data_IF_654690044043
#
_entry.id   IF_654690044043
#
_cell.length_a   1.000
_cell.length_b   1.000
_cell.length_c   1.000
_cell.angle_alpha   90.00
_cell.angle_beta   90.00
_cell.angle_gamma   90.00
#
_symmetry.space_group_name_H-M   'P 1'
#
loop_
_entity.id
_entity.type
_entity.pdbx_description
1 polymer ?
#
# COMPACT_ATOMS: atom_id res chain seq x y z
N UNK A 1 -23.20 36.63 22.36
CA UNK A 1 -22.85 36.48 20.66
C UNK A 1 -22.03 36.44 20.19
N UNK A 2 -22.20 35.58 18.89
CA UNK A 2 -21.91 34.54 18.19
C UNK A 2 -20.58 33.59 18.12
N UNK A 3 -20.88 32.62 18.56
CA UNK A 3 -20.20 31.43 18.07
C UNK A 3 -19.50 31.56 16.71
N UNK A 4 -17.81 30.80 16.99
CA UNK A 4 -17.24 30.54 15.76
C UNK A 4 -16.78 29.03 16.26
N UNK A 5 -17.46 27.76 16.09
CA UNK A 5 -16.50 26.79 16.03
C UNK A 5 -15.91 26.20 14.64
N UNK A 6 -14.59 25.73 14.40
CA UNK A 6 -14.38 24.80 13.55
C UNK A 6 -13.57 23.55 13.98
N UNK A 7 -14.79 22.48 14.11
CA UNK A 7 -14.84 21.12 13.92
C UNK A 7 -14.04 20.62 13.04
N UNK A 8 -12.85 19.83 13.20
CA UNK A 8 -12.53 19.07 12.45
C UNK A 8 -13.46 17.86 12.03
N UNK A 9 -13.59 17.08 11.42
CA UNK A 9 -14.69 16.17 10.81
C UNK A 9 -13.73 15.19 10.35
N UNK A 10 -13.40 14.21 11.36
CA UNK A 10 -13.52 12.84 10.48
C UNK A 10 -14.57 12.36 10.71
N UNK A 11 -14.84 11.94 9.17
CA UNK A 11 -15.59 11.18 9.04
C UNK A 11 -15.58 9.38 9.21
N UNK A 12 -15.76 9.37 10.35
CA UNK A 12 -16.00 7.41 10.82
C UNK A 12 -16.59 7.31 10.53
N UNK A 13 -16.90 6.64 9.50
CA UNK A 13 -18.21 5.70 8.81
C UNK A 13 -17.73 4.28 9.39
N UNK A 14 -18.03 3.86 10.29
CA UNK A 14 -18.97 2.79 10.94
C UNK A 14 -18.09 1.64 11.51
N UNK A 15 -17.88 2.19 13.19
CA UNK A 15 -17.97 1.06 14.12
C UNK A 15 -19.02 0.99 15.02
N UNK A 16 -19.80 0.19 14.52
CA UNK A 16 -20.69 -0.45 15.37
C UNK A 16 -19.98 -0.87 16.92
N UNK A 17 -21.09 -0.12 18.15
CA UNK A 17 -20.35 -0.48 19.53
C UNK A 17 -20.83 -1.30 20.42
N UNK A 18 -19.81 -2.02 20.74
CA UNK A 18 -20.03 -3.30 21.26
C UNK A 18 -19.38 -2.64 22.55
N UNK A 19 -20.04 -2.71 23.86
CA UNK A 19 -20.07 -2.63 25.96
C UNK A 19 -19.60 -3.36 26.27
N UNK A 20 -18.16 -2.70 26.62
CA UNK A 20 -17.67 -4.03 27.48
C UNK A 20 -17.99 -4.31 29.00
N UNK A 21 -18.51 -5.77 28.80
CA UNK A 21 -18.64 -6.51 30.25
C UNK A 21 -17.16 -7.09 30.44
N UNK A 22 -17.28 -6.96 32.13
CA UNK A 22 -15.80 -7.56 32.75
C UNK A 22 -15.38 -8.68 32.14
N UNK A 23 -14.43 -9.18 32.85
CA UNK A 23 -13.34 -9.71 33.12
C UNK A 23 -12.52 -11.04 32.57
N UNK A 24 -11.37 -11.48 33.09
CA UNK A 24 -10.15 -12.04 32.51
C UNK A 24 -10.73 -13.66 32.09
N UNK A 25 -11.46 -13.62 31.19
CA UNK A 25 -11.65 -14.86 30.14
C UNK A 25 -10.22 -15.04 29.09
N UNK A 26 -9.53 -16.27 30.00
CA UNK A 26 -8.58 -16.90 28.83
C UNK A 26 -9.26 -17.87 28.26
N UNK A 27 -9.23 -17.90 26.87
CA UNK A 27 -10.11 -18.04 25.68
C UNK A 27 -8.84 -18.72 24.90
N UNK A 28 -8.68 -19.67 24.69
CA UNK A 28 -7.34 -20.16 24.01
C UNK A 28 -8.56 -20.71 22.44
N UNK A 29 -8.47 -19.38 20.85
CA UNK A 29 -8.82 -19.53 20.06
C UNK A 29 -8.28 -21.08 19.24
N UNK A 30 -8.68 -21.89 19.02
CA UNK A 30 -8.72 -23.21 17.59
C UNK A 30 -8.47 -22.54 16.68
N UNK A 31 -7.27 -22.93 16.25
CA UNK A 31 -6.54 -22.26 14.76
C UNK A 31 -7.71 -23.14 13.85
N UNK A 32 -8.49 -23.02 13.40
CA UNK A 32 -9.57 -23.30 12.44
C UNK A 32 -8.80 -23.59 10.97
N UNK A 33 -8.22 -24.70 11.01
CA UNK A 33 -7.58 -24.71 9.36
C UNK A 33 -8.73 -25.11 8.58
N UNK A 34 -9.00 -24.07 7.96
CA UNK A 34 -9.67 -23.98 5.97
C UNK A 34 -9.14 -24.96 5.89
N UNK A 35 -9.71 -26.35 5.32
CA UNK A 35 -8.76 -27.03 4.48
C UNK A 35 -8.85 -26.08 3.17
N UNK A 36 -7.94 -25.52 2.79
CA UNK A 36 -7.39 -25.32 1.53
C UNK A 36 -7.31 -26.67 0.57
N UNK A 37 -8.57 -26.50 -0.32
CA UNK A 37 -8.46 -27.63 -1.38
C UNK A 37 -7.35 -27.60 -2.11
N UNK A 38 -6.36 -28.20 -1.99
CA UNK A 38 -4.82 -28.54 -2.16
C UNK A 38 -5.29 -29.62 -3.67
N UNK A 39 -5.59 -28.80 -4.99
CA UNK A 39 -5.72 -29.56 -6.26
C UNK A 39 -5.00 -30.93 -5.88
N UNK A 40 -5.01 -32.62 -5.42
CA UNK A 40 -4.24 -33.54 -5.41
C UNK A 40 -4.20 -33.70 -6.69
N UNK A 41 -2.62 -33.97 -6.28
CA UNK A 41 -1.36 -34.63 -7.32
C UNK A 41 -1.87 -35.42 -8.62
N UNK A 42 -2.56 -36.68 -7.71
CA UNK A 42 -3.28 -37.38 -8.40
C UNK A 42 -4.52 -37.39 -9.50
N UNK A 43 -5.22 -36.23 -9.56
CA UNK A 43 -6.27 -35.58 -10.43
C UNK A 43 -5.68 -34.60 -11.70
N UNK A 44 -4.42 -33.98 -11.30
CA UNK A 44 -3.33 -33.50 -11.86
C UNK A 44 -2.83 -34.54 -13.61
N UNK A 45 -2.53 -35.69 -12.65
CA UNK A 45 -1.16 -36.36 -13.24
C UNK A 45 -2.40 -37.68 -14.08
N UNK A 46 -3.79 -37.43 -13.13
CA UNK A 46 -4.73 -38.27 -14.38
C UNK A 46 -4.98 -37.47 -15.73
N UNK A 47 -5.53 -36.14 -15.32
CA UNK A 47 -5.93 -35.12 -16.61
C UNK A 47 -4.69 -35.57 -17.37
N UNK A 48 -3.26 -35.63 -17.24
CA UNK A 48 -1.98 -34.75 -17.95
C UNK A 48 -2.13 -36.41 -18.71
N UNK A 49 -2.54 -37.43 -18.28
CA UNK A 49 -2.21 -38.95 -18.86
C UNK A 49 -3.62 -39.13 -19.68
N UNK A 50 -4.82 -38.73 -19.38
CA UNK A 50 -5.89 -38.89 -20.70
C UNK A 50 -5.41 -37.76 -21.56
N UNK A 51 -4.73 -36.54 -21.76
CA UNK A 51 -4.53 -35.75 -22.63
C UNK A 51 -3.66 -36.12 -23.55
N UNK A 52 -2.42 -37.51 -22.87
CA UNK A 52 -1.23 -37.63 -23.70
C UNK A 52 -1.99 -39.02 -24.21
N UNK A 53 -3.19 -39.69 -24.38
CA UNK A 53 -3.59 -40.86 -24.71
C UNK A 53 -4.48 -40.44 -25.62
N UNK A 54 -5.38 -39.28 -25.72
CA UNK A 54 -6.71 -38.74 -26.48
C UNK A 54 -6.72 -37.48 -27.04
N UNK A 55 -6.01 -36.40 -26.51
CA UNK A 55 -5.57 -35.19 -26.68
C UNK A 55 -4.08 -34.74 -27.42
N UNK A 56 -3.14 -35.27 -27.76
CA UNK A 56 -1.72 -34.78 -28.07
C UNK A 56 -1.94 -35.09 -29.85
N UNK A 57 -2.27 -36.00 -30.42
CA UNK A 57 -2.73 -36.76 -31.88
C UNK A 57 -3.00 -35.57 -32.51
N UNK A 58 -3.77 -34.58 -31.76
CA UNK A 58 -3.96 -32.96 -32.79
C UNK A 58 -4.05 -31.83 -32.07
N UNK A 59 -3.80 -31.84 -30.82
CA UNK A 59 -3.35 -30.82 -29.89
C UNK A 59 -1.97 -30.69 -29.72
N UNK A 60 -1.15 -31.55 -29.98
CA UNK A 60 0.35 -31.47 -29.70
C UNK A 60 0.85 -31.81 -27.96
N UNK A 61 1.91 -31.68 -28.06
CA UNK A 61 2.18 -31.96 -26.39
C UNK A 61 2.23 -30.97 -25.38
N UNK A 62 2.35 -30.07 -26.27
CA UNK A 62 2.12 -28.55 -24.87
C UNK A 62 1.09 -27.40 -25.63
N UNK A 63 0.01 -27.79 -26.20
CA UNK A 63 -1.29 -27.59 -26.66
C UNK A 63 -1.28 -26.58 -27.68
N UNK A 64 -0.05 -26.20 -28.84
CA UNK A 64 0.09 -25.64 -29.68
C UNK A 64 -0.92 -25.74 -30.69
N UNK A 65 -1.29 -26.86 -31.07
CA UNK A 65 -1.61 -27.61 -32.14
C UNK A 65 -0.04 -28.56 -32.86
N UNK A 66 -0.59 -29.06 -34.13
CA UNK A 66 0.21 -30.00 -34.70
C UNK A 66 0.09 -28.93 -36.47
N UNK A 67 1.29 -29.43 -37.04
CA UNK A 67 1.16 -29.37 -38.53
C UNK A 67 0.08 -29.32 -39.48
N UNK A 68 -0.46 -30.55 -38.77
CA UNK A 68 -2.28 -30.61 -39.68
C UNK A 68 -3.12 -30.49 -38.95
N UNK A 69 -3.15 -29.86 -37.88
CA UNK A 69 -4.04 -28.86 -37.44
C UNK A 69 -3.34 -27.62 -36.01
N UNK A 70 -3.03 -26.91 -36.71
CA UNK A 70 -2.39 -25.58 -35.91
C UNK A 70 -3.40 -24.59 -35.15
N UNK A 71 -4.19 -25.30 -34.70
CA UNK A 71 -4.49 -24.82 -33.23
C UNK A 71 -4.29 -24.23 -32.20
N UNK A 72 -3.88 -23.85 -31.40
CA UNK A 72 -3.41 -23.67 -30.11
C UNK A 72 -4.81 -24.04 -29.46
N UNK A 73 -4.49 -24.31 -28.24
CA UNK A 73 -5.49 -24.73 -26.81
C UNK A 73 -5.41 -23.44 -26.11
N UNK A 74 -5.59 -21.96 -27.06
CA UNK A 74 -6.11 -20.70 -25.79
C UNK A 74 -7.75 -20.52 -26.36
N UNK A 75 -8.01 -19.91 -24.89
CA UNK A 75 -9.16 -19.25 -24.41
C UNK A 75 -9.61 -18.80 -23.70
N UNK A 76 -10.90 -18.16 -23.43
CA UNK A 76 -11.31 -17.65 -22.23
C UNK A 76 -12.14 -18.28 -20.94
N UNK A 77 -12.33 -19.85 -21.80
CA UNK A 77 -13.27 -20.75 -20.77
C UNK A 77 -13.01 -20.85 -19.53
N UNK A 78 -13.34 -21.13 -18.55
CA UNK A 78 -13.36 -21.64 -17.17
C UNK A 78 -13.31 -23.14 -17.00
N UNK A 79 -12.81 -23.81 -16.35
CA UNK A 79 -12.18 -24.89 -16.54
C UNK A 79 -13.81 -26.52 -16.52
N UNK A 80 -14.63 -25.35 -16.00
CA UNK A 80 -16.25 -26.41 -15.87
C UNK A 80 -16.83 -26.24 -17.24
N UNK A 81 -16.56 -24.91 -18.10
CA UNK A 81 -17.14 -24.84 -19.14
C UNK A 81 -16.39 -25.75 -20.37
N UNK A 82 -15.21 -25.56 -20.24
CA UNK A 82 -14.24 -26.52 -20.92
C UNK A 82 -14.58 -28.09 -20.81
N UNK A 83 -14.90 -28.27 -19.46
CA UNK A 83 -15.52 -30.29 -19.37
C UNK A 83 -16.70 -30.34 -19.85
N UNK A 84 -17.56 -29.29 -20.14
CA UNK A 84 -19.22 -29.49 -20.68
C UNK A 84 -18.86 -29.61 -22.37
N UNK A 85 -17.60 -28.85 -23.07
CA UNK A 85 -17.25 -28.83 -24.08
C UNK A 85 -16.58 -29.98 -24.80
N UNK A 86 -15.63 -30.15 -23.70
CA UNK A 86 -14.86 -31.78 -23.68
C UNK A 86 -15.82 -32.82 -23.71
N UNK A 87 -16.68 -32.75 -22.95
CA UNK A 87 -18.01 -33.97 -22.87
C UNK A 87 -18.37 -33.87 -23.89
N UNK A 88 -19.36 -33.34 -24.69
CA UNK A 88 -20.10 -33.08 -25.56
C UNK A 88 -19.29 -33.13 -27.05
N UNK A 89 -18.45 -32.55 -27.08
CA UNK A 89 -17.51 -32.45 -28.45
C UNK A 89 -16.61 -33.35 -28.89
N UNK A 90 -15.27 -33.61 -27.70
CA UNK A 90 -14.05 -34.38 -27.95
C UNK A 90 -13.89 -35.13 -27.54
N UNK A 91 -13.37 -36.12 -28.10
CA UNK A 91 -12.55 -36.30 -28.92
C UNK A 91 -13.27 -36.05 -29.86
N UNK A 92 -12.51 -35.91 -31.59
CA UNK A 92 -13.17 -35.27 -32.60
C UNK A 92 -13.92 -36.63 -33.03
N UNK A 93 -12.81 -37.64 -33.25
CA UNK A 93 -12.86 -39.34 -34.06
C UNK A 93 -14.00 -39.83 -33.57
N UNK A 94 -14.09 -39.25 -31.78
CA UNK A 94 -15.38 -40.30 -30.99
C UNK A 94 -15.35 -39.91 -29.67
N UNK A 95 -16.26 -38.86 -29.63
CA UNK A 95 -16.86 -38.29 -27.86
C UNK A 95 -16.90 -38.96 -27.01
N UNK A 96 -17.59 -40.18 -26.85
CA UNK A 96 -17.90 -40.96 -26.16
C UNK A 96 -16.65 -41.60 -25.43
N UNK A 97 -15.19 -41.28 -25.40
CA UNK A 97 -14.03 -41.73 -25.02
C UNK A 97 -13.20 -40.93 -23.91
N UNK A 98 -14.22 -39.62 -23.88
CA UNK A 98 -13.78 -38.89 -22.97
C UNK A 98 -14.77 -37.93 -22.68
N UNK A 99 -15.41 -38.30 -21.26
CA UNK A 99 -17.04 -38.16 -20.86
C UNK A 99 -16.60 -37.79 -19.26
N UNK A 100 -17.95 -36.99 -18.67
CA UNK A 100 -18.07 -36.93 -16.90
C UNK A 100 -17.12 -36.58 -16.48
N UNK A 101 -16.28 -37.75 -15.65
CA UNK A 101 -15.05 -37.08 -15.00
C UNK A 101 -13.90 -36.84 -15.51
N UNK A 102 -13.76 -38.11 -16.96
CA UNK A 102 -12.52 -37.47 -17.03
C UNK A 102 -12.12 -36.70 -18.05
N UNK A 103 -13.48 -36.21 -18.94
CA UNK A 103 -13.87 -35.02 -18.97
C UNK A 103 -13.18 -33.77 -18.20
N UNK A 104 -13.55 -34.07 -16.97
CA UNK A 104 -13.33 -32.91 -16.01
C UNK A 104 -11.64 -32.74 -15.89
N UNK A 105 -11.19 -33.98 -15.42
CA UNK A 105 -9.92 -33.96 -15.10
C UNK A 105 -8.67 -33.20 -16.25
N UNK A 106 -9.47 -33.96 -17.41
CA UNK A 106 -8.47 -33.27 -18.53
C UNK A 106 -8.90 -32.11 -19.02
N UNK A 107 -10.01 -31.28 -18.79
CA UNK A 107 -10.23 -29.82 -18.89
C UNK A 107 -9.76 -29.03 -17.86
N UNK A 108 -9.50 -29.77 -16.34
CA UNK A 108 -8.44 -28.91 -15.40
C UNK A 108 -7.01 -28.86 -15.54
N UNK A 109 -6.44 -30.33 -16.35
CA UNK A 109 -5.06 -30.22 -16.97
C UNK A 109 -4.85 -29.01 -17.85
N UNK A 110 -5.73 -29.21 -18.89
CA UNK A 110 -5.85 -27.91 -20.31
C UNK A 110 -5.53 -27.00 -19.78
N UNK A 111 -6.49 -26.48 -18.71
CA UNK A 111 -6.96 -24.99 -18.31
C UNK A 111 -5.93 -24.50 -17.41
N UNK A 112 -5.21 -25.20 -16.76
CA UNK A 112 -3.92 -25.28 -15.69
C UNK A 112 -2.94 -25.30 -17.23
N UNK A 113 -2.51 -25.77 -17.74
CA UNK A 113 -1.44 -26.24 -18.43
C UNK A 113 -0.89 -25.31 -19.86
N UNK A 114 -2.65 -24.92 -20.15
CA UNK A 114 -2.56 -23.87 -21.60
C UNK A 114 -3.75 -22.76 -21.39
N UNK A 115 -4.59 -22.86 -21.06
CA UNK A 115 -5.44 -21.67 -21.11
C UNK A 115 -5.10 -20.72 -20.02
N UNK A 116 -4.58 -20.68 -18.63
CA UNK A 116 -4.56 -19.67 -17.61
C UNK A 116 -3.49 -18.49 -18.12
N UNK A 117 -4.21 -17.79 -17.45
CA UNK A 117 -3.08 -16.64 -17.26
C UNK A 117 -1.55 -16.78 -17.50
N UNK A 118 -1.11 -17.18 -15.91
CA UNK A 118 0.01 -17.37 -16.46
C UNK A 118 1.22 -18.58 -17.11
N UNK A 119 -0.01 -19.29 -17.47
CA UNK A 119 0.61 -20.08 -18.54
C UNK A 119 0.95 -19.69 -20.12
N UNK A 120 -0.16 -18.51 -20.32
CA UNK A 120 0.29 -17.36 -21.36
C UNK A 120 1.21 -16.83 -21.17
N UNK A 121 1.80 -16.75 -20.52
CA UNK A 121 3.03 -15.53 -19.76
C UNK A 121 4.33 -16.28 -19.75
N UNK A 122 4.43 -17.83 -19.72
CA UNK A 122 5.43 -18.80 -20.02
C UNK A 122 5.88 -18.24 -21.42
N UNK A 123 5.21 -18.32 -22.25
CA UNK A 123 5.36 -18.47 -23.87
C UNK A 123 5.27 -17.24 -24.37
N UNK A 124 5.04 -16.48 -23.94
CA UNK A 124 5.38 -14.62 -24.35
C UNK A 124 5.82 -13.97 -23.29
N UNK A 125 6.96 -13.54 -23.07
CA UNK A 125 7.58 -12.67 -21.85
C UNK A 125 7.00 -11.56 -21.82
N UNK A 126 6.64 -10.99 -21.02
CA UNK A 126 6.34 -9.61 -20.98
C UNK A 126 7.40 -8.90 -21.63
N UNK A 127 6.93 -7.68 -23.02
CA UNK A 127 8.03 -7.19 -23.35
C UNK A 127 8.83 -5.95 -21.99
N UNK A 128 9.88 -5.83 -21.63
CA UNK A 128 10.64 -4.81 -21.31
C UNK A 128 10.65 -4.00 -22.02
N UNK A 129 10.05 -2.47 -22.02
CA UNK A 129 10.40 -1.82 -22.95
C UNK A 129 10.12 -0.55 -21.95
N UNK A 130 10.88 0.34 -22.34
CA UNK A 130 11.52 1.49 -21.27
C UNK A 130 9.76 2.92 -21.62
N UNK A 131 9.69 3.07 -20.67
CA UNK A 131 8.17 3.90 -20.58
C UNK A 131 8.51 5.23 -20.37
N UNK A 132 8.38 5.86 -21.70
CA UNK A 132 8.43 7.60 -21.12
C UNK A 132 7.61 7.97 -19.87
N UNK A 133 8.16 8.18 -18.91
CA UNK A 133 7.57 8.85 -17.77
C UNK A 133 7.33 11.01 -18.00
N UNK A 134 6.34 10.75 -17.58
CA UNK A 134 6.15 12.20 -17.10
C UNK A 134 7.13 12.83 -16.29
N UNK A 135 7.14 14.09 -16.25
CA UNK A 135 8.39 14.84 -15.83
C UNK A 135 8.39 14.24 -13.95
N UNK A 136 6.81 14.00 -13.51
CA UNK A 136 6.01 13.41 -12.11
C UNK A 136 6.32 12.14 -11.96
N UNK A 137 5.87 11.12 -13.22
CA UNK A 137 6.29 10.08 -12.63
C UNK A 137 7.85 9.44 -12.75
N UNK A 138 9.06 10.12 -13.17
CA UNK A 138 10.38 10.17 -13.45
C UNK A 138 10.98 10.49 -11.87
N UNK A 139 10.33 11.92 -11.42
CA UNK A 139 10.69 12.37 -10.17
C UNK A 139 10.43 11.03 -8.89
N UNK A 140 9.16 10.87 -8.84
CA UNK A 140 8.73 9.74 -8.27
C UNK A 140 9.47 8.51 -8.41
N UNK A 141 9.63 7.61 -9.31
CA UNK A 141 10.48 6.37 -10.00
C UNK A 141 12.10 7.00 -9.20
N UNK A 142 12.85 8.02 -9.15
CA UNK A 142 13.96 8.23 -8.98
C UNK A 142 13.59 8.95 -7.30
N UNK A 143 13.00 8.87 -6.78
CA UNK A 143 13.23 8.98 -4.83
C UNK A 143 12.79 7.68 -4.96
N UNK A 144 11.80 7.06 -5.62
CA UNK A 144 11.72 5.63 -4.59
C UNK A 144 13.15 4.65 -4.69
N UNK A 145 14.31 4.68 -5.95
CA UNK A 145 15.08 3.91 -6.17
C UNK A 145 16.08 4.63 -5.35
N UNK A 146 16.27 5.99 -5.49
CA UNK A 146 17.44 6.80 -4.35
C UNK A 146 16.79 6.63 -3.00
N UNK A 147 15.48 6.65 -2.73
CA UNK A 147 15.26 6.26 -1.39
C UNK A 147 15.42 4.96 -0.58
N UNK A 148 15.72 3.71 -1.87
CA UNK A 148 15.86 2.52 -1.68
C UNK A 148 17.37 2.60 -0.72
N UNK A 149 18.66 3.36 -1.38
CA UNK A 149 19.88 3.40 -1.28
C UNK A 149 19.65 3.88 -0.11
N UNK A 150 18.76 5.10 0.95
CA UNK A 150 19.21 5.28 2.02
C UNK A 150 18.53 4.91 3.48
N UNK A 151 19.68 4.85 4.46
CA UNK A 151 19.45 4.01 5.40
C UNK A 151 17.97 4.06 5.80
N UNK A 152 17.73 2.98 6.92
CA UNK A 152 15.86 2.83 6.83
C UNK A 152 15.16 4.30 7.26
N UNK A 153 14.13 4.90 7.21
CA UNK A 153 13.41 5.73 8.00
C UNK A 153 14.02 5.75 9.37
N UNK A 154 14.14 6.63 10.30
CA UNK A 154 14.54 6.40 11.76
C UNK A 154 13.40 5.50 11.96
N UNK A 155 14.02 4.61 13.36
CA UNK A 155 13.19 3.94 13.37
C UNK A 155 12.11 4.16 14.67
N UNK A 156 11.45 3.72 14.37
CA UNK A 156 9.89 3.79 15.55
C UNK A 156 10.57 3.48 16.51
N UNK A 157 11.57 4.03 17.63
CA UNK A 157 11.66 3.86 18.68
C UNK A 157 10.74 4.22 19.53
N UNK A 158 9.21 4.09 19.53
CA UNK A 158 8.23 4.48 20.19
C UNK A 158 7.97 5.87 20.93
N UNK A 159 9.04 6.13 20.78
CA UNK A 159 8.65 8.18 20.96
C UNK A 159 8.17 8.91 20.07
N UNK A 160 6.98 8.68 19.90
CA UNK A 160 6.38 9.29 18.66
C UNK A 160 6.14 10.88 18.99
N UNK A 161 6.43 11.85 17.79
CA UNK A 161 6.52 13.24 18.27
C UNK A 161 7.58 14.40 17.84
N UNK A 162 7.78 15.15 17.66
CA UNK A 162 8.67 16.27 17.17
C UNK A 162 9.53 16.65 18.20
N UNK A 163 10.91 17.14 18.55
CA UNK A 163 11.61 17.72 19.39
C UNK A 163 11.06 18.84 19.32
N UNK A 164 10.96 19.66 20.46
CA UNK A 164 10.55 20.65 20.70
C UNK A 164 11.44 21.66 21.73
N UNK A 165 12.16 22.60 20.90
CA UNK A 165 13.41 23.36 21.80
C UNK A 165 12.55 24.82 21.93
N UNK A 166 12.55 25.38 23.46
CA UNK A 166 11.94 26.18 23.85
C UNK A 166 13.08 27.30 24.27
N UNK A 167 12.38 28.05 23.70
CA UNK A 167 13.44 29.65 23.97
C UNK A 167 12.97 30.73 24.75
N UNK A 168 13.53 31.52 25.51
CA UNK A 168 12.87 32.54 25.91
C UNK A 168 12.77 34.08 25.20
N UNK A 169 11.78 34.94 24.84
CA UNK A 169 11.69 35.83 23.63
C UNK A 169 11.99 35.51 22.27
N UNK A 170 12.11 36.05 21.31
CA UNK A 170 11.93 36.12 19.81
C UNK A 170 13.24 34.98 19.47
N UNK A 171 14.36 35.39 19.99
CA UNK A 171 15.59 34.66 19.20
C UNK A 171 15.85 33.20 19.66
N UNK A 172 16.39 32.40 18.83
CA UNK A 172 17.03 30.70 19.46
C UNK A 172 18.29 30.76 19.14
N UNK A 173 18.97 31.99 20.16
CA UNK A 173 20.70 31.49 19.97
C UNK A 173 20.49 30.75 21.70
N UNK A 174 21.47 30.04 22.11
CA UNK A 174 21.69 29.39 23.06
C UNK A 174 21.77 29.51 24.51
N UNK A 175 21.58 31.36 24.35
CA UNK A 175 21.78 31.93 25.78
C UNK A 175 20.07 32.09 26.11
N UNK A 176 19.44 31.68 24.97
CA UNK A 176 17.64 32.16 25.31
C UNK A 176 17.20 30.77 25.38
N UNK A 177 17.95 29.42 25.22
CA UNK A 177 17.08 28.03 25.62
C UNK A 177 16.86 27.98 26.76
N UNK A 178 16.09 27.78 27.24
CA UNK A 178 15.10 26.95 28.27
C UNK A 178 15.19 25.76 28.63
N UNK A 179 14.36 25.15 28.02
CA UNK A 179 14.32 23.66 28.23
C UNK A 179 14.28 22.69 26.49
N UNK A 180 14.18 21.45 26.12
CA UNK A 180 13.76 20.25 25.54
C UNK A 180 12.96 19.10 26.15
N UNK A 181 11.50 19.23 25.36
CA UNK A 181 10.83 18.36 24.98
C UNK A 181 10.21 17.81 24.11
N UNK A 182 10.10 16.08 23.78
CA UNK A 182 9.38 15.43 23.09
C UNK A 182 7.94 16.05 22.74
N UNK A 183 7.02 16.70 22.12
CA UNK A 183 5.63 16.88 21.82
C UNK A 183 5.22 16.23 20.65
N UNK A 184 4.14 15.17 21.36
CA UNK A 184 3.40 13.88 20.69
C UNK A 184 2.74 14.52 19.34
N UNK A 185 2.54 16.02 19.38
CA UNK A 185 1.83 16.56 18.63
C UNK A 185 2.27 18.11 18.50
N UNK A 186 2.10 18.84 17.29
CA UNK A 186 1.89 19.96 17.19
C UNK A 186 0.90 20.95 17.56
N UNK A 187 0.14 20.59 18.49
CA UNK A 187 -1.71 21.56 18.83
C UNK A 187 -1.70 22.29 19.88
N UNK A 188 -1.21 23.24 19.80
CA UNK A 188 -1.31 24.09 21.17
C UNK A 188 -1.73 25.51 21.15
N UNK A 189 -2.23 25.20 22.01
CA UNK A 189 -3.70 26.96 22.42
C UNK A 189 -2.79 27.56 23.52
N UNK A 190 -1.94 28.28 23.30
CA UNK A 190 -1.79 28.84 25.21
C UNK A 190 -2.32 30.34 25.14
N UNK A 191 -3.30 30.72 25.13
CA UNK A 191 -4.01 31.82 24.76
C UNK A 191 -3.28 32.97 25.22
N UNK A 192 -3.76 33.45 26.21
CA UNK A 192 -2.61 34.74 26.96
C UNK A 192 -1.63 34.01 28.18
N UNK A 193 -1.63 32.98 28.02
CA UNK A 193 0.04 31.89 28.49
C UNK A 193 0.89 32.21 28.28
N UNK A 194 1.98 30.84 28.95
CA UNK A 194 2.72 30.57 27.81
C UNK A 194 3.43 29.25 28.05
N UNK A 195 4.13 28.27 27.54
CA UNK A 195 4.35 27.20 27.75
C UNK A 195 4.81 26.62 29.07
N UNK A 196 5.02 27.84 30.31
CA UNK A 196 5.45 27.29 31.35
C UNK A 196 5.61 28.71 31.89
N UNK A 197 4.17 29.10 32.62
CA UNK A 197 4.41 30.29 33.53
C UNK A 197 5.11 30.78 34.25
N UNK A 198 6.25 29.73 34.39
CA UNK A 198 7.42 30.30 35.61
C UNK A 198 8.43 30.49 35.08
N UNK A 199 8.78 30.29 33.77
CA UNK A 199 10.01 30.01 32.77
C UNK A 199 9.81 30.93 31.37
N UNK A 200 8.64 31.37 31.43
CA UNK A 200 8.30 32.37 29.83
C UNK A 200 7.51 33.45 30.18
N UNK A 201 7.95 34.16 29.92
CA UNK A 201 7.14 35.36 29.26
C UNK A 201 5.72 35.31 28.82
N UNK A 202 4.60 35.28 29.08
CA UNK A 202 3.48 35.89 27.79
C UNK A 202 3.70 36.36 26.78
N UNK A 203 3.88 35.60 26.27
CA UNK A 203 3.66 36.09 24.72
C UNK A 203 4.88 36.04 23.73
N UNK A 204 6.12 35.83 24.51
CA UNK A 204 7.44 36.33 24.15
C UNK A 204 8.10 34.91 24.52
N UNK A 205 7.98 33.87 23.45
CA UNK A 205 8.78 32.67 23.45
C UNK A 205 9.15 32.18 22.18
N UNK A 206 9.74 31.70 21.82
CA UNK A 206 10.16 31.03 20.68
C UNK A 206 10.14 29.29 20.73
N UNK A 207 9.16 28.33 19.77
CA UNK A 207 9.26 27.24 20.07
C UNK A 207 9.91 26.28 18.53
N UNK A 208 11.04 25.87 18.65
CA UNK A 208 11.69 24.94 17.50
C UNK A 208 11.23 23.47 17.56
N UNK A 209 10.50 23.05 16.47
CA UNK A 209 9.84 21.74 16.21
C UNK A 209 11.05 21.17 15.23
N UNK A 210 11.66 20.00 15.28
CA UNK A 210 12.55 19.12 14.54
C UNK A 210 11.98 17.61 14.56
N UNK A 211 12.30 17.29 13.16
CA UNK A 211 12.02 15.45 13.41
C UNK A 211 11.89 15.12 12.02
N UNK A 212 10.88 14.24 11.62
CA UNK A 212 10.39 13.59 10.70
C UNK A 212 9.03 13.43 10.29
N UNK A 213 8.33 13.32 9.42
CA UNK A 213 7.09 12.98 9.31
C UNK A 213 6.83 11.79 8.44
N UNK A 214 6.16 10.77 9.05
CA UNK A 214 6.47 9.43 8.00
C UNK A 214 4.74 9.70 7.43
N UNK A 215 4.45 9.84 6.25
CA UNK A 215 3.39 9.49 5.06
C UNK A 215 2.66 8.34 5.38
N UNK A 216 1.71 8.19 5.33
CA UNK A 216 0.79 6.38 5.48
C UNK A 216 0.93 5.91 4.51
N UNK A 217 0.78 7.21 3.23
CA UNK A 217 0.99 6.52 1.66
C UNK A 217 1.81 7.54 0.47
N UNK A 218 2.43 6.98 -0.35
CA UNK A 218 2.50 7.74 -1.30
C UNK A 218 1.96 8.68 -1.69
N UNK A 219 2.08 9.84 -2.01
CA UNK A 219 1.11 10.68 -2.77
C UNK A 219 0.93 12.34 -2.40
N UNK A 220 0.79 13.44 -3.11
CA UNK A 220 0.68 14.51 -2.55
C UNK A 220 0.08 14.54 -1.32
N UNK A 221 1.32 15.53 -0.39
CA UNK A 221 0.34 15.97 0.82
C UNK A 221 0.32 17.54 0.63
N UNK A 222 -0.32 18.31 1.56
CA UNK A 222 -0.88 19.42 1.76
C UNK A 222 -0.50 19.80 3.06
N UNK A 223 0.65 21.00 3.58
CA UNK A 223 0.95 21.39 5.10
C UNK A 223 0.22 22.68 5.23
N UNK A 224 -1.07 22.20 6.23
CA UNK A 224 -1.80 23.42 6.99
C UNK A 224 -0.86 24.17 8.06
N UNK A 225 -0.32 25.33 8.46
CA UNK A 225 -0.34 25.94 9.65
C UNK A 225 -0.81 27.11 10.27
N UNK A 226 -1.30 26.59 11.24
CA UNK A 226 -2.50 27.90 11.73
C UNK A 226 -1.77 28.35 13.02
N UNK A 227 -0.93 29.47 12.78
CA UNK A 227 -0.14 30.28 14.41
C UNK A 227 -0.46 31.81 13.92
N UNK A 228 -1.05 31.91 15.35
CA UNK A 228 -1.78 33.55 15.53
C UNK A 228 -0.53 34.80 15.52
N UNK A 229 0.69 34.49 15.66
CA UNK A 229 1.79 35.26 14.99
C UNK A 229 2.95 34.36 14.04
N UNK A 230 4.02 34.97 14.08
CA UNK A 230 5.19 34.22 13.36
C UNK A 230 5.42 32.80 13.26
N UNK A 231 4.89 32.28 11.74
CA UNK A 231 5.69 31.17 11.73
C UNK A 231 6.60 30.41 10.72
N UNK A 232 7.30 29.72 11.03
CA UNK A 232 8.31 28.93 9.39
C UNK A 232 8.10 27.55 9.41
N UNK A 233 7.83 27.03 8.16
CA UNK A 233 7.91 25.65 8.47
C UNK A 233 8.99 25.44 7.09
N UNK A 234 9.66 24.25 7.21
CA UNK A 234 10.48 23.69 6.11
C UNK A 234 10.32 22.40 6.11
N UNK A 235 10.35 21.56 4.78
CA UNK A 235 10.32 20.45 4.57
C UNK A 235 11.17 19.74 3.75
N UNK A 236 11.76 19.18 3.84
CA UNK A 236 12.70 18.67 2.85
C UNK A 236 13.79 19.61 2.24
N UNK A 237 13.94 20.77 2.95
CA UNK A 237 14.75 21.91 2.22
C UNK A 237 16.06 22.17 2.91
N UNK A 238 17.20 22.42 1.73
CA UNK A 238 18.34 22.29 2.37
C UNK A 238 18.57 23.46 3.72
N UNK A 239 19.15 23.92 4.42
CA UNK A 239 19.37 25.28 5.50
C UNK A 239 19.51 26.23 4.56
N UNK A 240 20.13 26.26 3.08
CA UNK A 240 20.13 27.81 2.66
C UNK A 240 19.43 28.17 1.60
N UNK A 241 17.74 26.86 2.01
CA UNK A 241 16.85 27.09 0.75
C UNK A 241 15.67 27.84 2.27
N UNK A 242 14.82 29.19 1.08
CA UNK A 242 13.72 29.38 1.93
C UNK A 242 12.90 28.51 2.05
N UNK A 243 11.85 28.99 3.34
CA UNK A 243 11.05 28.08 4.10
C UNK A 243 9.82 27.64 3.24
N UNK A 244 9.35 26.50 3.13
CA UNK A 244 8.02 26.19 2.45
C UNK A 244 7.06 27.22 2.77
N UNK A 245 6.73 27.25 4.03
CA UNK A 245 5.94 28.39 4.93
C UNK A 245 6.69 29.08 5.54
N UNK A 246 6.63 31.09 4.96
CA UNK A 246 6.95 32.17 5.65
C UNK A 246 5.77 32.42 6.26
N UNK A 247 5.61 32.76 7.22
CA UNK A 247 4.23 33.53 7.90
C UNK A 247 4.85 34.81 8.83
N UNK A 248 6.18 34.84 8.97
CA UNK A 248 6.50 36.18 9.66
C UNK A 248 6.34 37.57 9.10
N UNK A 249 5.95 38.18 10.04
CA UNK A 249 5.70 39.97 9.98
C UNK A 249 6.79 40.79 10.30
N UNK A 250 7.26 41.16 9.26
CA UNK A 250 8.33 42.39 9.63
C UNK A 250 8.26 43.93 10.26
N UNK A 251 7.74 44.29 11.44
CA UNK A 251 7.70 45.25 11.66
C UNK A 251 8.53 45.98 11.06
N UNK A 252 8.01 46.71 9.67
CA UNK A 252 8.85 48.31 9.36
C UNK A 252 9.04 49.13 10.10
N UNK A 253 10.30 49.25 10.90
CA UNK A 253 10.91 50.66 11.80
C UNK A 253 10.89 51.08 10.78
N UNK A 254 9.81 52.65 10.62
CA UNK A 254 10.39 53.80 10.36
C UNK A 254 10.27 54.36 11.16
#
# INVERSE_FOLDING_TARGET
MSACRATFAAEDRGRHGWRRLAGPLAAALPLVLCPGVRADPSSADAGAAIYREHCVRCHGVDGTGTAAVPHPLVGDRSSGQLAAYIDESMPEDDPTRVTGEDARRVAEFIHASFYAAPARHDDRPPRVELSRLTVRQHRNSLADLVGGFRDASPADDGLRGLRGEYFRGRDTERRAFECERIDPQVDFDFGIESPDPERFEPSRFTIRWTGSVLPLETGLYEFVVQATDAVKLSVNTAAYEPPVIDGTVSVNDD
#
